data_IF_092655930713
#
_entry.id   IF_092655930713
#
_cell.length_a   1.000
_cell.length_b   1.000
_cell.length_c   1.000
_cell.angle_alpha   90.00
_cell.angle_beta   90.00
_cell.angle_gamma   90.00
#
_symmetry.space_group_name_H-M   'P 1'
#
loop_
_entity.id
_entity.type
_entity.pdbx_description
1 polymer ?
#
# COMPACT_ATOMS: atom_id res chain seq x y z
N UNK A 1 -15.00 -17.64 6.81
CA UNK A 1 -14.64 -16.36 6.37
C UNK A 1 -13.50 -15.95 5.91
N UNK A 2 -12.65 -16.37 4.60
CA UNK A 2 -11.92 -16.33 4.58
C UNK A 2 -11.33 -15.34 3.74
N UNK A 3 -10.46 -14.78 4.69
CA UNK A 3 -9.78 -13.46 4.78
C UNK A 3 -8.46 -13.21 3.39
N UNK A 4 -8.59 -11.64 2.67
CA UNK A 4 -7.62 -11.34 1.73
C UNK A 4 -6.30 -11.64 1.90
N UNK A 5 -6.06 -11.28 3.28
CA UNK A 5 -4.58 -11.12 3.42
C UNK A 5 -3.84 -12.67 3.86
N UNK A 6 -4.45 -14.04 3.53
CA UNK A 6 -4.68 -15.32 3.77
C UNK A 6 -4.05 -15.65 2.22
N UNK A 7 -3.47 -16.99 2.00
CA UNK A 7 -3.82 -17.94 0.87
C UNK A 7 -4.65 -18.21 0.23
N UNK A 8 -4.92 -17.95 -0.80
CA UNK A 8 -6.89 -17.81 -1.75
C UNK A 8 -6.47 -18.64 -2.64
N UNK A 9 -5.71 -19.09 -3.17
CA UNK A 9 -5.21 -20.02 -4.02
C UNK A 9 -6.22 -21.19 -4.40
N UNK A 10 -7.30 -21.71 -3.06
CA UNK A 10 -8.02 -22.22 -3.29
C UNK A 10 -9.47 -21.63 -3.92
N UNK A 11 -9.69 -20.47 -3.90
CA UNK A 11 -11.31 -19.40 -4.83
C UNK A 11 -10.97 -19.68 -5.88
N UNK A 12 -12.63 -19.88 -6.15
CA UNK A 12 -13.17 -19.34 -8.04
C UNK A 12 -12.15 -18.30 -8.43
N UNK A 13 -11.46 -18.36 -9.53
CA UNK A 13 -11.66 -16.87 -10.07
C UNK A 13 -12.85 -16.38 -10.47
N UNK A 14 -12.98 -15.42 -10.20
CA UNK A 14 -13.94 -14.12 -10.79
C UNK A 14 -13.12 -12.95 -11.41
N UNK A 15 -11.93 -13.26 -12.08
CA UNK A 15 -11.86 -11.60 -12.80
C UNK A 15 -12.55 -10.52 -12.99
N UNK A 16 -12.04 -9.66 -12.85
CA UNK A 16 -12.96 -8.33 -13.38
C UNK A 16 -12.20 -7.19 -13.57
N UNK A 17 -12.26 -6.67 -14.81
CA UNK A 17 -11.89 -5.37 -15.12
C UNK A 17 -12.58 -4.75 -14.71
N UNK A 18 -11.47 -3.31 -14.05
CA UNK A 18 -11.70 -2.45 -13.60
C UNK A 18 -11.23 -0.94 -14.15
N UNK A 19 -11.67 0.22 -14.41
CA UNK A 19 -11.34 1.52 -14.84
C UNK A 19 -11.08 2.35 -13.90
N UNK A 20 -9.89 3.11 -13.87
CA UNK A 20 -9.66 3.90 -12.51
C UNK A 20 -9.14 5.68 -12.98
N UNK A 21 -9.83 7.11 -13.23
CA UNK A 21 -8.88 8.01 -13.65
C UNK A 21 -8.80 8.38 -12.61
N UNK A 22 -7.20 9.16 -12.56
CA UNK A 22 -6.57 9.74 -11.65
C UNK A 22 -5.29 10.59 -12.06
N UNK A 23 -6.07 12.25 -12.11
CA UNK A 23 -5.29 13.38 -12.71
C UNK A 23 -5.58 13.46 -13.89
N UNK A 24 -4.62 13.17 -14.67
CA UNK A 24 -4.79 13.05 -16.11
C UNK A 24 -4.33 11.58 -16.56
N UNK A 25 -4.68 10.64 -15.92
CA UNK A 25 -4.36 9.70 -16.12
C UNK A 25 -5.31 8.58 -16.49
N UNK A 26 -5.97 7.87 -16.87
CA UNK A 26 -6.69 6.03 -16.93
C UNK A 26 -5.67 4.98 -16.74
N UNK A 27 -5.98 4.02 -16.04
CA UNK A 27 -5.77 3.16 -15.19
C UNK A 27 -6.54 1.99 -15.73
N UNK A 28 -6.06 0.70 -15.92
CA UNK A 28 -6.88 -0.40 -16.52
C UNK A 28 -6.56 -1.33 -15.21
N UNK A 29 -7.24 -2.01 -14.34
CA UNK A 29 -7.20 -3.27 -13.53
C UNK A 29 -7.49 -3.99 -13.73
N UNK A 30 -6.85 -5.62 -13.21
CA UNK A 30 -7.53 -6.58 -13.35
C UNK A 30 -7.19 -7.29 -11.70
N UNK A 31 -8.75 -7.27 -11.03
CA UNK A 31 -8.85 -7.91 -9.85
C UNK A 31 -9.50 -9.26 -9.90
N UNK A 32 -9.88 -9.95 -8.61
CA UNK A 32 -10.49 -11.52 -8.69
C UNK A 32 -11.27 -11.68 -7.33
N UNK A 33 -11.60 -12.51 -6.58
CA UNK A 33 -11.71 -12.75 -5.86
C UNK A 33 -10.70 -13.00 -4.48
N UNK A 34 -10.87 -12.85 -3.55
CA UNK A 34 -9.75 -13.07 -2.82
C UNK A 34 -8.98 -11.80 -2.38
N UNK A 35 -9.01 -11.07 -3.36
CA UNK A 35 -8.37 -9.39 -2.84
C UNK A 35 -9.61 -8.07 -2.29
N UNK A 36 -8.90 -7.62 -1.57
CA UNK A 36 -9.60 -6.21 -1.30
C UNK A 36 -9.96 -5.15 -2.04
N UNK A 37 -11.27 -5.05 -1.94
CA UNK A 37 -11.83 -3.94 -2.92
C UNK A 37 -12.12 -3.97 -4.70
N UNK A 38 -12.48 -5.40 -4.75
CA UNK A 38 -12.35 -5.79 -6.35
C UNK A 38 -13.18 -5.44 -7.03
N UNK A 39 -14.75 -4.40 -6.40
CA UNK A 39 -15.33 -4.04 -8.15
C UNK A 39 -15.10 -2.46 -7.58
N UNK A 40 -13.89 -1.47 -7.03
CA UNK A 40 -13.36 -0.26 -7.59
C UNK A 40 -12.17 -0.28 -6.33
N UNK A 41 -11.20 0.93 -6.81
CA UNK A 41 -10.14 1.19 -6.10
C UNK A 41 -11.01 1.88 -4.85
N UNK A 42 -10.68 1.52 -3.63
CA UNK A 42 -11.00 1.66 -2.14
C UNK A 42 -10.72 3.10 -2.00
N UNK A 43 -11.65 4.02 -1.50
CA UNK A 43 -11.49 5.11 -1.05
C UNK A 43 -10.54 5.76 -0.37
N UNK A 44 -10.05 5.05 0.47
CA UNK A 44 -9.26 5.46 1.55
C UNK A 44 -7.84 5.48 0.74
N UNK A 45 -7.49 4.56 -0.07
CA UNK A 45 -6.70 4.62 -1.08
C UNK A 45 -6.47 5.48 -2.43
N UNK A 46 -7.61 6.09 -2.53
CA UNK A 46 -8.10 7.28 -3.40
C UNK A 46 -7.48 8.54 -2.14
N UNK A 47 -7.62 8.39 -0.90
CA UNK A 47 -7.44 9.47 -0.19
C UNK A 47 -5.80 9.78 -0.05
N UNK A 48 -5.01 8.80 -0.10
CA UNK A 48 -3.98 8.20 0.18
C UNK A 48 -3.15 9.07 -0.89
N UNK A 49 -3.33 8.64 -2.01
CA UNK A 49 -2.85 8.67 -3.71
C UNK A 49 -3.15 10.08 -3.44
N UNK A 50 -4.11 10.59 -3.86
CA UNK A 50 -4.17 12.10 -3.81
C UNK A 50 -3.26 12.86 -2.83
N UNK A 51 -3.25 12.60 -1.83
CA UNK A 51 -2.85 13.35 -0.15
C UNK A 51 -0.82 13.47 -0.47
N UNK A 52 -0.55 12.02 -0.89
CA UNK A 52 1.11 11.98 -1.58
C UNK A 52 1.29 12.74 -2.37
N UNK A 53 0.26 12.66 -3.83
CA UNK A 53 1.04 13.36 -4.83
C UNK A 53 0.59 15.00 -4.85
N UNK A 54 -0.39 15.74 -3.79
CA UNK A 54 -0.11 16.75 -3.47
C UNK A 54 0.69 17.35 -2.86
N UNK A 55 1.23 16.52 -2.04
CA UNK A 55 2.73 16.78 -1.49
C UNK A 55 4.26 16.68 -2.35
N UNK A 56 3.98 16.11 -3.33
CA UNK A 56 5.07 16.08 -4.53
C UNK A 56 6.48 15.65 -3.85
N UNK A 57 6.54 14.79 -2.92
CA UNK A 57 7.69 14.68 -1.99
C UNK A 57 8.21 13.07 -2.09
N UNK A 58 8.01 12.18 -2.92
CA UNK A 58 8.29 10.64 -2.69
C UNK A 58 9.39 10.79 -3.45
N UNK A 59 10.43 10.45 -2.57
CA UNK A 59 12.06 9.74 -2.60
C UNK A 59 11.91 8.84 -3.74
N UNK A 60 13.21 8.59 -4.03
CA UNK A 60 13.74 7.46 -4.98
C UNK A 60 13.46 5.67 -4.94
N UNK A 61 13.22 5.70 -3.66
CA UNK A 61 13.03 4.02 -3.45
C UNK A 61 11.76 4.02 -2.63
N UNK A 62 10.87 3.32 -3.39
CA UNK A 62 9.19 3.68 -2.59
C UNK A 62 8.87 1.91 -2.46
N UNK A 63 8.46 1.80 -1.26
CA UNK A 63 7.41 0.38 -1.09
C UNK A 63 6.28 0.40 -0.93
N UNK A 64 5.07 -0.17 -2.04
CA UNK A 64 4.29 -0.73 -1.60
C UNK A 64 4.04 -1.79 -0.47
N UNK A 65 3.42 -1.62 0.92
CA UNK A 65 3.56 -2.48 1.47
C UNK A 65 1.86 -3.04 1.90
N UNK A 66 1.99 -4.34 1.43
CA UNK A 66 0.49 -4.72 1.09
C UNK A 66 -0.13 -4.65 0.06
N UNK A 67 0.76 -4.96 -0.92
CA UNK A 67 0.38 -3.65 -2.23
C UNK A 67 -1.07 -4.86 -2.36
N UNK A 68 -2.06 -5.33 -2.49
CA UNK A 68 -2.76 -6.17 -3.04
C UNK A 68 -2.64 -6.76 -4.36
N UNK A 69 -3.61 -5.99 -5.29
CA UNK A 69 -4.09 -6.28 -6.77
C UNK A 69 -2.95 -5.16 -7.27
N UNK A 70 -2.05 -3.97 -6.75
CA UNK A 70 -1.54 -3.07 -7.27
C UNK A 70 -1.58 -1.72 -6.99
N UNK A 71 -3.13 -1.12 -6.64
CA UNK A 71 -3.65 0.37 -6.68
C UNK A 71 -2.78 1.62 -6.63
N UNK A 72 -1.88 1.12 -5.63
CA UNK A 72 -0.88 2.20 -5.18
C UNK A 72 0.19 2.15 -6.03
N UNK A 73 1.07 0.55 -6.27
CA UNK A 73 2.26 1.32 -6.38
C UNK A 73 1.78 1.40 -7.97
N UNK A 74 0.78 0.53 -8.64
CA UNK A 74 0.95 1.12 -10.30
C UNK A 74 0.24 3.05 -10.69
N UNK A 75 -0.24 3.53 -9.59
CA UNK A 75 -0.79 4.63 -9.82
C UNK A 75 0.21 5.68 -9.22
N UNK A 76 1.44 4.99 -8.76
CA UNK A 76 2.42 6.42 -8.30
C UNK A 76 3.27 5.79 -8.86
N UNK A 77 3.76 4.88 -9.13
CA UNK A 77 4.44 4.20 -10.73
C UNK A 77 4.50 5.16 -12.39
N UNK A 78 3.43 5.27 -12.48
CA UNK A 78 2.74 5.96 -13.62
C UNK A 78 3.40 7.46 -13.25
N UNK A 79 3.23 8.10 -12.30
CA UNK A 79 3.35 9.76 -12.16
C UNK A 79 4.52 9.79 -11.55
N UNK A 80 5.39 8.66 -11.21
CA UNK A 80 6.70 9.33 -10.68
C UNK A 80 7.47 7.59 -11.58
N UNK A 81 7.83 7.91 -12.91
CA UNK A 81 8.37 6.75 -13.80
C UNK A 81 9.94 6.75 -13.26
N UNK A 82 10.25 7.76 -12.96
CA UNK A 82 11.75 7.79 -12.52
C UNK A 82 11.96 6.53 -11.28
N UNK A 83 11.46 6.71 -10.29
CA UNK A 83 11.21 6.04 -9.19
C UNK A 83 11.13 5.21 -9.05
N UNK A 84 12.07 4.48 -8.43
CA UNK A 84 12.22 2.60 -8.24
C UNK A 84 10.87 2.10 -7.11
N UNK A 85 10.02 1.42 -7.61
CA UNK A 85 8.78 0.81 -7.07
C UNK A 85 9.47 -0.59 -6.88
N UNK A 86 9.07 -1.16 -5.38
CA UNK A 86 8.99 -2.30 -4.72
C UNK A 86 7.63 -3.00 -4.08
N UNK A 87 6.66 -3.56 -4.08
CA UNK A 87 5.80 -4.37 -4.79
C UNK A 87 5.68 -5.25 -3.81
N UNK A 88 4.87 -5.32 -2.79
CA UNK A 88 4.52 -6.72 -1.93
C UNK A 88 3.51 -6.85 -0.78
N UNK A 89 2.70 -8.27 -1.11
CA UNK A 89 1.89 -8.96 -0.60
C UNK A 89 2.34 -10.28 0.00
N UNK A 90 1.54 -10.57 1.01
CA UNK A 90 1.57 -11.98 1.95
C UNK A 90 0.81 -12.84 0.69
N UNK A 91 0.07 -12.55 -0.04
CA UNK A 91 -0.65 -13.24 -0.81
C UNK A 91 -0.85 -13.28 -2.49
N UNK A 92 0.06 -14.54 -2.88
CA UNK A 92 0.45 -14.98 -3.89
C UNK A 92 -0.53 -14.66 -5.05
N UNK A 93 -2.30 -14.79 -4.87
CA UNK A 93 -3.21 -14.47 -5.93
C UNK A 93 -2.87 -12.51 -5.80
N UNK A 94 -2.88 -11.81 -5.13
CA UNK A 94 -2.55 -10.57 -5.29
C UNK A 94 -1.42 -10.15 -6.02
N UNK A 95 -0.35 -10.33 -5.45
CA UNK A 95 0.94 -10.33 -6.32
C UNK A 95 0.89 -10.84 -7.98
N UNK A 96 0.31 -11.60 -8.47
CA UNK A 96 -0.07 -12.39 -9.52
C UNK A 96 -1.03 -11.24 -10.07
N UNK A 97 -1.75 -10.44 -9.83
CA UNK A 97 -2.51 -9.55 -9.93
C UNK A 97 -1.73 -8.14 -10.24
N UNK A 98 -1.33 -7.94 -9.40
CA UNK A 98 -0.18 -6.77 -9.40
C UNK A 98 0.80 -6.52 -10.52
N UNK A 99 1.71 -8.26 -10.46
CA UNK A 99 2.22 -8.09 -11.50
C UNK A 99 1.81 -7.60 -13.11
N UNK A 100 0.69 -8.18 -13.56
CA UNK A 100 -0.10 -8.05 -14.70
C UNK A 100 -1.04 -6.87 -14.74
N UNK A 101 -0.88 -6.08 -13.87
CA UNK A 101 -1.43 -4.26 -13.65
C UNK A 101 -0.37 -3.36 -13.57
N UNK A 102 0.50 -4.29 -13.55
CA UNK A 102 2.17 -3.32 -13.29
C UNK A 102 2.44 -3.58 -14.83
N UNK A 103 2.30 -4.49 -15.98
CA UNK A 103 2.35 -4.58 -17.57
C UNK A 103 1.45 -3.88 -17.93
N UNK A 104 0.33 -3.99 -17.52
CA UNK A 104 -1.26 -3.65 -18.48
C UNK A 104 -1.06 -2.42 -18.63
N UNK A 105 -0.45 -1.12 -17.40
CA UNK A 105 -0.25 -0.36 -17.68
C UNK A 105 0.65 0.27 -18.12
N UNK A 106 1.99 -0.64 -18.84
CA UNK A 106 2.77 -0.11 -19.69
C UNK A 106 3.98 0.48 -18.45
N UNK A 107 4.40 -0.31 -17.32
CA UNK A 107 5.12 0.01 -16.30
C UNK A 107 6.06 -1.20 -15.67
N UNK A 108 6.71 -0.65 -15.19
CA UNK A 108 8.28 -1.59 -14.66
C UNK A 108 7.87 -1.33 -13.50
N UNK A 109 8.28 -2.36 -12.24
CA UNK A 109 8.32 -2.39 -10.75
C UNK A 109 8.41 -3.84 -10.57
N UNK A 110 9.22 -3.68 -9.55
CA UNK A 110 9.73 -5.25 -8.32
C UNK A 110 8.19 -5.92 -8.26
N UNK A 111 7.96 -6.58 -8.14
CA UNK A 111 6.98 -7.61 -7.72
C UNK A 111 6.71 -8.47 -6.98
N UNK A 112 6.47 -8.93 -5.55
CA UNK A 112 6.87 -10.45 -5.76
C UNK A 112 6.34 -10.54 -3.84
N UNK A 113 5.93 -11.81 -3.44
CA UNK A 113 5.26 -12.22 -2.64
C UNK A 113 6.71 -11.78 -0.90
N UNK A 114 5.96 -11.36 -0.47
CA UNK A 114 6.35 -11.61 1.14
C UNK A 114 5.66 -11.40 2.09
N UNK A 115 6.03 -12.25 3.76
CA UNK A 115 5.53 -11.55 4.45
C UNK A 115 5.95 -10.88 5.54
N UNK A 116 5.23 -9.27 5.22
CA UNK A 116 5.70 -7.80 5.88
C UNK A 116 7.17 -7.58 5.11
N UNK A 117 8.21 -7.82 5.81
CA UNK A 117 9.72 -7.33 5.11
C UNK A 117 10.51 -8.40 5.19
N UNK A 118 9.98 -9.61 5.41
CA UNK A 118 10.85 -11.18 5.54
C UNK A 118 11.96 -11.19 3.88
N UNK A 119 11.06 -10.85 2.71
CA UNK A 119 11.48 -11.16 1.57
C UNK A 119 11.75 -9.73 0.55
N UNK A 120 12.22 -8.58 1.11
CA UNK A 120 13.06 -7.38 0.79
C UNK A 120 14.02 -7.29 -0.46
N UNK A 121 14.12 -7.12 -1.35
CA UNK A 121 15.08 -7.05 -2.57
C UNK A 121 15.94 -5.47 -2.30
N UNK A 122 15.29 -4.73 -1.71
CA UNK A 122 16.29 -3.57 -1.38
C UNK A 122 16.13 -3.31 0.19
N UNK A 123 17.66 -2.67 0.73
CA UNK A 123 18.00 -2.87 1.37
C UNK A 123 17.15 -1.65 2.41
N UNK A 124 16.87 -0.59 1.73
CA UNK A 124 15.94 0.37 2.74
C UNK A 124 15.75 1.34 1.29
N UNK A 125 14.33 2.33 1.82
CA UNK A 125 13.03 2.81 1.28
C UNK A 125 13.37 4.44 2.06
N UNK A 126 13.48 5.35 0.90
CA UNK A 126 12.49 6.26 0.85
C UNK A 126 11.13 6.75 1.92
N UNK A 127 10.32 5.65 0.85
CA UNK A 127 8.95 6.09 1.18
C UNK A 127 8.24 4.51 1.10
N UNK A 128 7.98 3.83 2.60
CA UNK A 128 6.79 3.15 2.73
C UNK A 128 5.22 3.84 2.62
N UNK A 129 4.86 3.06 1.87
CA UNK A 129 3.15 3.22 1.74
C UNK A 129 2.57 2.11 2.33
N UNK A 130 1.40 2.31 3.11
CA UNK A 130 0.47 0.92 3.48
C UNK A 130 -1.11 1.69 3.31
N UNK A 131 -1.86 0.35 3.00
CA UNK A 131 -3.56 0.40 3.55
C UNK A 131 -3.54 -0.70 3.86
N UNK A 132 -3.12 -0.76 5.43
CA UNK A 132 -2.81 -1.80 6.27
C UNK A 132 -4.05 -3.09 6.34
N UNK A 133 -4.07 -4.31 6.07
CA UNK A 133 -4.71 -5.23 6.63
C UNK A 133 -5.78 -5.43 7.58
N UNK A 134 -6.77 -4.57 8.36
CA UNK A 134 -7.22 -4.29 9.48
C UNK A 134 -8.16 -5.51 10.07
N UNK A 135 -8.50 -6.51 9.28
CA UNK A 135 -8.73 -7.89 9.54
C UNK A 135 -7.45 -8.91 10.12
N UNK A 136 -6.62 -8.79 9.92
CA UNK A 136 -5.11 -9.59 10.12
C UNK A 136 -4.54 -8.92 11.52
N UNK A 137 -5.37 -8.15 12.08
CA UNK A 137 -5.36 -8.05 13.55
C UNK A 137 -4.19 -7.10 13.98
N UNK A 138 -4.31 -6.68 15.30
CA UNK A 138 -3.23 -5.46 15.70
C UNK A 138 -1.94 -6.04 15.26
N UNK A 139 -1.59 -7.29 15.79
CA UNK A 139 -0.24 -7.64 16.39
C UNK A 139 0.51 -7.82 14.55
N UNK A 140 -0.33 -7.91 13.49
CA UNK A 140 0.24 -7.57 12.14
C UNK A 140 0.79 -6.44 12.33
N UNK A 141 -0.39 -5.34 12.10
CA UNK A 141 -0.25 -4.11 12.02
C UNK A 141 1.03 -3.18 12.19
N UNK A 142 0.77 -3.62 13.63
CA UNK A 142 2.08 -3.05 14.63
C UNK A 142 3.64 -3.64 14.15
N UNK A 143 3.58 -4.96 13.85
CA UNK A 143 4.61 -5.43 13.16
C UNK A 143 5.32 -4.42 11.81
N UNK A 144 4.60 -4.23 11.65
CA UNK A 144 4.16 -3.32 9.68
C UNK A 144 4.74 -1.81 10.20
N UNK A 145 4.19 -1.39 11.65
CA UNK A 145 4.60 0.38 11.89
C UNK A 145 5.91 -0.23 12.05
N UNK A 146 6.24 -1.18 13.37
CA UNK A 146 8.19 -1.68 14.33
C UNK A 146 8.76 -1.36 13.12
N UNK A 147 8.71 -2.42 12.52
CA UNK A 147 9.83 -3.20 11.29
C UNK A 147 9.72 -1.70 10.33
N UNK A 148 8.89 -1.39 9.28
CA UNK A 148 9.04 -0.06 8.57
C UNK A 148 10.24 0.98 9.14
N UNK A 149 10.53 1.48 10.52
CA UNK A 149 11.38 2.39 11.22
C UNK A 149 12.95 1.64 10.47
N UNK A 150 12.90 0.54 10.52
CA UNK A 150 14.06 -0.40 10.58
C UNK A 150 14.41 0.36 8.87
N UNK A 151 13.73 -0.36 8.35
CA UNK A 151 14.07 -0.29 6.59
C UNK A 151 13.82 1.16 6.05
N UNK A 152 13.03 2.03 6.75
CA UNK A 152 13.51 3.50 5.82
C UNK A 152 14.89 4.08 6.13
N UNK A 153 15.39 4.97 5.55
CA UNK A 153 16.51 5.91 5.59
C UNK A 153 16.45 6.76 6.34
N UNK A 154 17.49 7.38 7.05
CA UNK A 154 16.86 8.67 7.59
C UNK A 154 16.38 9.64 6.84
N UNK A 155 15.39 10.30 7.25
CA UNK A 155 14.04 10.91 6.94
C UNK A 155 13.50 10.73 5.89
N UNK A 156 13.84 9.45 5.74
CA UNK A 156 12.46 8.60 5.36
C UNK A 156 11.08 8.64 5.56
N UNK A 157 9.56 8.44 4.66
CA UNK A 157 8.53 8.03 5.27
C UNK A 157 7.85 7.03 5.78
N UNK A 158 6.87 7.26 6.65
CA UNK A 158 5.93 5.99 6.27
C UNK A 158 4.27 6.59 6.16
N UNK A 159 4.07 6.28 5.28
CA UNK A 159 2.43 6.67 4.68
C UNK A 159 1.05 5.47 4.95
N UNK A 160 0.48 5.87 5.87
CA UNK A 160 -0.39 5.09 6.63
C UNK A 160 -2.07 5.20 6.00
N UNK A 161 -2.73 4.53 5.58
CA UNK A 161 -4.33 5.29 5.42
C UNK A 161 -4.74 4.09 6.26
N UNK A 162 -5.88 4.76 7.13
CA UNK A 162 -6.46 4.18 7.95
C UNK A 162 -8.21 4.56 8.41
N UNK A 163 -9.30 3.83 8.70
CA UNK A 163 -9.87 4.33 9.10
C UNK A 163 -10.25 4.73 10.63
N UNK A 164 -10.72 5.88 11.25
CA UNK A 164 -11.08 6.12 12.53
C UNK A 164 -11.53 5.42 13.34
N UNK A 165 -12.44 4.47 12.69
CA UNK A 165 -13.04 3.54 13.41
C UNK A 165 -12.74 1.97 13.46
N UNK A 166 -11.49 1.68 12.64
CA UNK A 166 -10.66 0.82 12.28
C UNK A 166 -9.50 0.73 13.06
N UNK A 167 -9.22 1.51 14.46
CA UNK A 167 -8.01 1.47 14.91
C UNK A 167 -6.68 3.19 14.53
N UNK A 168 -7.36 4.32 13.60
CA UNK A 168 -6.46 5.20 13.44
C UNK A 168 -6.13 5.74 15.00
N UNK A 169 -6.43 6.11 15.83
CA UNK A 169 -6.39 7.11 17.06
C UNK A 169 -4.93 5.95 17.93
N UNK A 170 -5.28 4.20 17.77
CA UNK A 170 -3.83 3.45 18.05
C UNK A 170 -3.13 3.46 17.14
N UNK A 171 -3.29 3.03 15.99
CA UNK A 171 -2.31 3.35 14.78
C UNK A 171 -1.18 4.88 14.79
N UNK A 172 -1.83 5.78 15.19
CA UNK A 172 -1.09 6.93 15.92
C UNK A 172 -0.15 7.15 17.03
N UNK A 173 -1.00 6.53 18.23
CA UNK A 173 -0.04 6.44 19.23
C UNK A 173 1.07 5.50 19.04
N UNK A 174 0.82 3.95 18.36
CA UNK A 174 2.12 3.39 18.18
C UNK A 174 2.66 3.67 17.07
N UNK A 175 2.55 4.24 15.92
CA UNK A 175 3.53 4.78 15.31
C UNK A 175 4.48 5.72 16.09
N UNK A 176 3.66 7.00 16.65
CA UNK A 176 4.28 8.03 17.95
C UNK A 176 5.31 7.35 18.61
N UNK A 177 4.96 5.92 19.12
CA UNK A 177 5.99 5.19 20.02
C UNK A 177 7.10 5.07 19.39
N UNK A 178 7.03 4.24 17.94
CA UNK A 178 8.48 4.32 17.58
C UNK A 178 9.32 4.90 16.62
N UNK A 179 8.57 6.18 16.45
CA UNK A 179 9.20 6.88 15.38
C UNK A 179 9.51 8.52 16.16
N UNK A 180 8.97 8.51 17.41
CA UNK A 180 8.60 9.70 17.82
C UNK A 180 7.95 10.47 17.49
N UNK A 181 7.34 10.31 16.60
CA UNK A 181 6.70 11.49 15.49
C UNK A 181 5.46 10.61 15.17
N UNK A 182 4.00 11.50 14.76
CA UNK A 182 3.38 10.88 13.68
C UNK A 182 2.44 12.07 13.62
N UNK A 183 2.56 11.92 12.10
CA UNK A 183 1.20 13.76 11.76
C UNK A 183 -0.03 13.21 11.07
N UNK A 184 -1.10 13.50 11.31
CA UNK A 184 -2.41 13.16 10.52
C UNK A 184 -2.30 14.22 9.94
N UNK A 185 -2.25 13.99 8.21
CA UNK A 185 -1.91 14.79 7.04
C UNK A 185 -3.21 15.63 6.64
N UNK A 186 -3.82 14.34 6.74
CA UNK A 186 -5.18 13.97 5.52
C UNK A 186 -6.56 14.10 7.02
N UNK A 187 -8.01 14.11 6.72
CA UNK A 187 -8.98 13.35 7.34
C UNK A 187 -9.94 13.88 6.28
N UNK A 188 -10.67 12.73 5.96
CA UNK A 188 -11.33 13.12 4.60
C UNK A 188 -12.97 11.40 4.78
N UNK A 189 -14.01 11.82 4.82
CA UNK A 189 -14.90 10.67 4.96
C UNK A 189 -15.00 10.08 5.91
N UNK A 190 -14.12 9.94 7.32
CA UNK A 190 -13.42 9.24 8.27
C UNK A 190 -12.17 8.02 8.12
N UNK A 191 -11.50 8.66 6.72
CA UNK A 191 -10.32 8.35 6.91
C UNK A 191 -9.14 9.28 7.50
N UNK A 192 -8.04 8.76 8.01
CA UNK A 192 -7.06 9.55 8.09
C UNK A 192 -5.76 8.60 7.75
N UNK A 193 -5.12 10.00 6.53
CA UNK A 193 -3.79 9.87 6.28
C UNK A 193 -2.37 10.32 7.69
N UNK A 194 -1.61 8.91 7.89
CA UNK A 194 -0.58 9.46 8.64
C UNK A 194 0.57 9.48 7.69
N UNK A 195 1.82 10.33 8.52
CA UNK A 195 2.47 10.67 7.84
C UNK A 195 3.84 10.29 9.74
N UNK A 196 4.92 9.59 9.27
CA UNK A 196 6.05 8.96 9.96
C UNK A 196 7.21 9.93 9.78
N UNK A 197 8.15 10.31 10.17
CA UNK A 197 9.75 10.02 9.67
C UNK A 197 10.57 10.02 10.61
N UNK A 198 11.25 8.92 9.59
CA UNK A 198 12.36 8.50 10.38
C UNK A 198 13.70 9.59 11.16
#
# INVERSE_FOLDING_TARGET
>A
MEHYFTDNRHLKENRKEITFRFWCFDYSFITDNGVFSKEAIDYGTQVLLKTICEREELGERVLDLGCGYGPVGVVLKKIYPTKAFEMIDVNPRAVQLAKENICRNQLEADVHVSNIYEDLHQESYSDIITNPPIRAGKAVIYTMFEEAYQHLEVGGKLWVVIRKQQGAPSAVKKIKDVFGNCEIIKRDSGYYILEAIK
#
